data_IF_136785950380
#
_entry.id   IF_136785950380
#
_cell.length_a   1.000
_cell.length_b   1.000
_cell.length_c   1.000
_cell.angle_alpha   90.00
_cell.angle_beta   90.00
_cell.angle_gamma   90.00
#
_symmetry.space_group_name_H-M   'P 1'
#
loop_
_entity.id
_entity.type
_entity.pdbx_description
1 polymer ?
#
# COMPACT_ATOMS: atom_id res chain seq x y z
N UNK A 1 -13.02 4.43 21.87
CA UNK A 1 -13.39 5.24 20.36
C UNK A 1 -12.30 5.47 19.61
N UNK A 2 -11.14 4.54 19.28
CA UNK A 2 -9.92 4.81 18.70
C UNK A 2 -9.85 3.69 17.24
N UNK A 3 -10.93 3.34 16.86
CA UNK A 3 -10.53 2.72 14.95
C UNK A 3 -10.91 3.51 14.03
N UNK A 4 -10.70 4.98 13.94
CA UNK A 4 -10.91 5.85 13.04
C UNK A 4 -9.62 5.16 11.93
N UNK A 5 -10.00 5.01 10.74
CA UNK A 5 -9.32 4.37 9.41
C UNK A 5 -8.27 5.96 9.10
N UNK A 6 -7.45 6.55 10.07
CA UNK A 6 -6.99 7.83 9.53
C UNK A 6 -6.00 7.83 8.26
N UNK A 7 -6.05 6.40 8.13
CA UNK A 7 -5.19 6.18 6.80
C UNK A 7 -5.45 6.17 5.62
N UNK A 8 -6.86 5.61 5.68
CA UNK A 8 -7.59 5.91 4.70
C UNK A 8 -8.17 7.39 4.38
N UNK A 9 -8.07 8.42 4.99
CA UNK A 9 -8.20 10.10 4.97
C UNK A 9 -6.77 10.69 4.43
N UNK A 10 -5.76 9.95 4.34
CA UNK A 10 -4.57 10.41 3.27
C UNK A 10 -5.07 10.51 2.00
N UNK A 11 -4.27 11.60 1.33
CA UNK A 11 -4.56 12.10 0.02
C UNK A 11 -3.54 11.14 -0.93
N UNK A 12 -4.20 10.59 -2.03
CA UNK A 12 -3.86 9.92 -2.91
C UNK A 12 -1.98 9.45 -3.33
N UNK A 13 -1.74 10.92 -3.65
CA UNK A 13 -0.66 11.25 -3.76
C UNK A 13 0.21 10.58 -2.47
N UNK A 14 -0.05 11.29 -1.27
CA UNK A 14 1.04 10.28 -0.28
C UNK A 14 0.63 8.98 -0.24
N UNK A 15 -0.24 8.42 -0.54
CA UNK A 15 -0.38 6.55 -0.74
C UNK A 15 0.26 6.63 -1.32
N UNK A 16 0.20 6.68 -2.39
CA UNK A 16 1.33 6.65 -3.57
C UNK A 16 3.11 6.98 -3.27
N UNK A 17 3.11 7.66 -2.80
CA UNK A 17 4.69 7.80 -2.27
C UNK A 17 4.89 6.62 -1.43
N UNK A 18 4.09 6.76 -0.49
CA UNK A 18 4.24 5.08 0.59
C UNK A 18 4.48 3.88 0.00
N UNK A 19 3.71 3.71 -1.34
CA UNK A 19 3.93 2.44 -2.19
C UNK A 19 5.65 2.43 -2.62
N UNK A 20 5.57 3.34 -3.04
CA UNK A 20 6.71 3.62 -4.10
C UNK A 20 8.01 3.31 -2.67
N UNK A 21 7.99 3.39 -1.56
CA UNK A 21 8.96 3.49 -0.78
C UNK A 21 9.03 1.73 -0.26
N UNK A 22 8.19 0.89 -0.82
CA UNK A 22 8.21 -0.59 -0.50
C UNK A 22 8.03 -1.01 -0.70
N UNK A 23 8.70 -2.38 -0.64
CA UNK A 23 8.84 -3.85 -1.33
C UNK A 23 7.55 -3.80 -1.96
N UNK A 24 7.05 -4.51 -3.05
CA UNK A 24 5.77 -5.22 -3.31
C UNK A 24 4.90 -5.95 -1.92
N UNK A 25 5.40 -6.83 -1.49
CA UNK A 25 4.91 -7.69 -0.72
C UNK A 25 4.88 -7.16 0.73
N UNK A 26 5.56 -5.78 0.97
CA UNK A 26 5.06 -5.27 2.33
C UNK A 26 4.49 -3.92 2.05
N UNK A 27 4.25 -3.65 0.60
CA UNK A 27 2.85 -2.58 0.49
C UNK A 27 1.44 -4.13 0.15
N UNK A 28 1.55 -4.55 0.26
CA UNK A 28 0.35 -5.38 -0.06
C UNK A 28 -0.21 -6.34 1.41
N UNK A 29 1.13 -6.28 2.50
CA UNK A 29 0.66 -6.40 4.00
C UNK A 29 -0.17 -4.66 4.65
N UNK A 30 0.38 -4.12 4.02
CA UNK A 30 -0.51 -2.28 4.38
C UNK A 30 -1.82 -2.56 4.10
N UNK A 31 -2.04 -3.84 2.76
CA UNK A 31 -3.73 -3.55 3.50
C UNK A 31 -4.82 -4.32 4.28
N UNK A 32 -3.78 -4.69 5.38
CA UNK A 32 -4.61 -4.59 6.58
C UNK A 32 -4.88 -3.40 7.56
N UNK A 33 -4.14 -2.61 7.55
CA UNK A 33 -3.77 -1.17 7.90
C UNK A 33 -5.14 -0.26 7.65
N UNK A 34 -5.52 -0.44 6.62
CA UNK A 34 -6.84 0.46 5.82
C UNK A 34 -8.01 -0.24 4.82
N UNK A 35 -9.09 -0.32 4.70
CA UNK A 35 -10.27 -0.56 3.45
C UNK A 35 -9.53 -0.33 2.68
N UNK A 36 -9.46 1.08 2.06
CA UNK A 36 -8.64 1.83 1.24
C UNK A 36 -7.36 1.50 0.68
N UNK A 37 -6.19 1.26 1.49
CA UNK A 37 -5.40 0.44 0.97
C UNK A 37 -5.16 -0.53 0.46
N UNK A 38 -6.19 -1.45 0.82
CA UNK A 38 -6.30 -2.98 0.52
C UNK A 38 -6.41 -2.73 -1.13
N UNK A 39 -6.98 -1.89 -1.57
CA UNK A 39 -7.44 -1.87 -3.19
C UNK A 39 -6.87 -1.04 -4.14
N UNK A 40 -5.46 -0.16 -3.60
CA UNK A 40 -4.64 1.08 -3.99
C UNK A 40 -3.36 0.21 -4.44
N UNK A 41 -3.05 -0.97 -3.47
CA UNK A 41 -1.18 -1.31 -3.53
C UNK A 41 -1.26 -1.58 -5.09
N UNK A 42 -2.62 -3.18 -5.17
CA UNK A 42 -2.50 -3.57 -6.25
C UNK A 42 -2.56 -2.43 -7.59
N UNK A 43 -2.68 -1.10 -7.21
CA UNK A 43 -2.98 -0.29 -8.66
C UNK A 43 -1.56 0.46 -9.12
N UNK A 44 -0.66 0.15 -8.15
CA UNK A 44 0.56 0.50 -8.72
C UNK A 44 1.40 0.36 -9.66
N UNK A 45 1.64 0.96 -10.40
CA UNK A 45 2.83 0.73 -11.73
C UNK A 45 3.53 -0.31 -12.20
N UNK A 46 4.31 -0.23 -10.63
CA UNK A 46 5.75 -0.12 -10.76
C UNK A 46 6.08 -1.52 -9.48
N UNK A 47 4.98 -2.15 -9.52
CA UNK A 47 5.16 -3.59 -8.18
C UNK A 47 5.92 -4.79 -9.11
N UNK A 48 7.52 -4.24 -8.96
CA UNK A 48 8.31 -5.56 -9.14
C UNK A 48 8.16 -6.76 -7.97
N UNK A 49 7.21 -7.91 -8.30
CA UNK A 49 7.48 -9.14 -7.94
C UNK A 49 9.05 -9.71 -7.65
N UNK A 50 10.05 -9.20 -6.57
CA UNK A 50 11.11 -9.30 -6.43
C UNK A 50 11.07 -11.51 -5.88
N UNK A 51 10.84 -11.81 -6.97
CA UNK A 51 11.15 -13.32 -6.93
C UNK A 51 11.32 -14.01 -8.54
N UNK A 52 12.13 -13.82 -9.14
CA UNK A 52 12.25 -14.31 -10.51
C UNK A 52 13.79 -14.37 -10.45
N UNK A 53 14.78 -14.45 -9.27
CA UNK A 53 16.52 -14.69 -9.59
C UNK A 53 16.49 -15.64 -7.91
N UNK A 54 16.26 -16.58 -8.13
CA UNK A 54 16.89 -17.84 -7.16
C UNK A 54 17.40 -19.17 -7.90
#
# INVERSE_FOLDING_TARGET
>A
MDNEDRISYLPRNIIDHIFELLPVEDAARTSILSTKWRYIWATVPNLVLDKLLQ
#
